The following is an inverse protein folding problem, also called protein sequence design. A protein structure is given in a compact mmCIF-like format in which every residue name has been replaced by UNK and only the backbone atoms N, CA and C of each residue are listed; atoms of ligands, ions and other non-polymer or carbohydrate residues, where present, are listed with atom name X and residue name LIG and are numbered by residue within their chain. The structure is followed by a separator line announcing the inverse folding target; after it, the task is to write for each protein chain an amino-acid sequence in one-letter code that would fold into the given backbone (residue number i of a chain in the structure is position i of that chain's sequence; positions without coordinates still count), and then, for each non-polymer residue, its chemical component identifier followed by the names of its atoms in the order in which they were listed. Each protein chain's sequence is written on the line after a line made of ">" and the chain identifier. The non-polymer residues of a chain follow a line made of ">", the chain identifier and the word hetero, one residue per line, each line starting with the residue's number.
data_IF_385117171870
#
_entry.id   IF_385117171870
#
_cell.length_a   1.000
_cell.length_b   1.000
_cell.length_c   1.000
_cell.angle_alpha   90.00
_cell.angle_beta   90.00
_cell.angle_gamma   90.00
#
_symmetry.space_group_name_H-M   'P 1'
#
loop_
_entity.id
_entity.type
_entity.pdbx_description
1 polymer ?
#
# COMPACT_ATOMS: atom_id res chain seq x y z
N UNK A 1 0.21 -9.62 -0.20
CA UNK A 1 -0.74 -10.25 -0.97
C UNK A 1 -0.01 -10.52 -2.04
N UNK A 2 1.07 -10.63 -2.74
CA UNK A 2 1.69 -11.19 -3.65
C UNK A 2 2.40 -12.26 -3.28
N UNK A 3 2.72 -12.35 -2.15
CA UNK A 3 3.42 -13.63 -1.22
C UNK A 3 2.32 -15.06 -1.12
N UNK A 4 1.04 -14.55 -1.22
CA UNK A 4 0.24 -15.61 -1.28
C UNK A 4 0.10 -16.12 -2.77
N UNK A 5 0.14 -17.21 -3.07
CA UNK A 5 -0.04 -18.04 -3.90
C UNK A 5 -1.21 -19.19 -4.31
N UNK A 6 -2.03 -19.04 -5.17
CA UNK A 6 -2.85 -19.79 -5.69
C UNK A 6 -2.56 -21.16 -6.29
N UNK A 7 -2.55 -21.39 -7.72
CA UNK A 7 -1.69 -22.13 -8.54
C UNK A 7 -0.64 -22.05 -9.10
N UNK A 8 -0.46 -20.84 -8.64
CA UNK A 8 1.44 -20.31 -8.83
C UNK A 8 2.00 -20.19 -10.01
N UNK A 9 2.18 -19.86 -11.19
CA UNK A 9 2.56 -20.40 -12.05
C UNK A 9 3.65 -18.99 -12.90
N UNK A 10 3.45 -18.61 -14.44
CA UNK A 10 4.41 -17.51 -15.11
C UNK A 10 3.45 -16.36 -14.59
N UNK A 11 3.90 -14.93 -15.12
CA UNK A 11 4.15 -13.79 -14.60
C UNK A 11 2.20 -13.49 -15.04
N UNK A 12 1.60 -14.15 -16.30
CA UNK A 12 0.19 -13.74 -16.46
C UNK A 12 -0.85 -14.91 -15.83
N UNK A 13 -0.23 -15.67 -14.97
CA UNK A 13 -1.00 -16.43 -14.08
C UNK A 13 -0.54 -16.07 -12.35
N UNK A 14 0.30 -14.97 -12.59
CA UNK A 14 -0.20 -14.55 -11.60
C UNK A 14 -0.56 -13.01 -11.28
N UNK A 15 -0.86 -12.58 -12.11
CA UNK A 15 -1.93 -11.36 -12.16
C UNK A 15 -3.26 -11.68 -11.92
N UNK A 16 -3.79 -13.36 -12.67
CA UNK A 16 -5.11 -13.78 -12.49
C UNK A 16 -4.99 -14.21 -10.95
N UNK A 17 -3.82 -15.05 -10.52
CA UNK A 17 -3.85 -15.38 -8.63
C UNK A 17 -4.45 -14.37 -8.25
N UNK A 18 -3.58 -12.99 -8.42
CA UNK A 18 -3.38 -11.62 -7.51
C UNK A 18 -5.62 -11.44 -7.45
N UNK A 19 -5.75 -11.35 -8.91
CA UNK A 19 -7.25 -11.01 -8.59
C UNK A 19 -8.25 -11.79 -8.01
N UNK A 20 -8.14 -12.93 -8.10
CA UNK A 20 -8.69 -13.99 -7.31
C UNK A 20 -8.62 -14.11 -6.22
N UNK A 21 -7.30 -13.39 -5.22
CA UNK A 21 -7.24 -13.41 -3.77
C UNK A 21 -7.66 -11.82 -3.51
N UNK A 22 -7.82 -10.98 -4.35
CA UNK A 22 -8.20 -9.72 -4.20
C UNK A 22 -9.75 -9.69 -3.66
N UNK A 23 -10.79 -10.36 -5.17
CA UNK A 23 -12.04 -10.56 -4.97
C UNK A 23 -12.38 -11.91 -4.28
N UNK A 24 -11.33 -12.36 -3.52
CA UNK A 24 -11.96 -13.37 -2.33
C UNK A 24 -11.94 -12.51 -0.71
N UNK A 25 -11.09 -12.02 -1.20
CA UNK A 25 -10.84 -11.11 0.45
C UNK A 25 -12.04 -10.06 0.54
N UNK A 26 -12.38 -9.42 -0.83
CA UNK A 26 -13.65 -8.82 -0.35
C UNK A 26 -15.17 -9.70 0.18
N UNK A 27 -15.35 -10.56 -1.45
CA UNK A 27 -16.09 -11.49 -0.61
C UNK A 27 -16.44 -12.04 1.18
N UNK A 28 -15.12 -12.30 1.29
CA UNK A 28 -14.83 -12.75 2.86
C UNK A 28 -14.99 -11.49 3.47
N UNK A 29 -14.81 -10.20 3.12
CA UNK A 29 -15.12 -9.09 4.31
C UNK A 29 -16.67 -8.89 4.29
N UNK A 30 -17.74 -9.06 3.22
CA UNK A 30 -18.60 -8.77 3.19
C UNK A 30 -19.28 -10.18 4.16
N UNK A 31 -19.23 -11.17 3.71
CA UNK A 31 -19.70 -12.54 4.26
C UNK A 31 -19.79 -12.22 5.82
N UNK A 32 -18.49 -11.72 6.32
CA UNK A 32 -18.41 -11.87 7.69
C UNK A 32 -18.71 -10.16 8.02
N UNK A 33 -19.02 -9.34 7.61
CA UNK A 33 -19.26 -7.85 7.89
C UNK A 33 -18.45 -7.12 8.95
N UNK A 34 -16.43 -7.52 8.21
CA UNK A 34 -15.74 -7.23 8.69
C UNK A 34 -14.90 -6.85 7.73
N UNK A 35 -14.27 -5.45 8.43
CA UNK A 35 -13.35 -5.20 7.68
C UNK A 35 -11.83 -5.80 7.60
N UNK A 36 -11.27 -6.18 6.13
CA UNK A 36 -10.06 -6.53 5.83
C UNK A 36 -8.99 -6.00 5.04
N UNK A 37 -7.84 -5.81 5.94
CA UNK A 37 -6.48 -5.31 5.64
C UNK A 37 -5.67 -5.92 5.09
N UNK A 38 -4.98 -5.94 3.84
CA UNK A 38 -4.18 -6.30 2.94
C UNK A 38 -2.76 -6.18 3.28
N UNK A 39 -2.00 -6.27 2.89
CA UNK A 39 -0.32 -5.58 2.60
C UNK A 39 -0.24 -6.48 1.29
N UNK A 40 0.46 -5.46 0.72
CA UNK A 40 1.04 -5.45 -0.65
C UNK A 40 1.97 -4.84 -1.02
N UNK A 41 3.01 -5.27 -1.62
CA UNK A 41 4.32 -4.83 -2.17
C UNK A 41 4.15 -4.47 -3.25
N UNK A 42 4.69 -3.04 -3.10
CA UNK A 42 4.62 -2.40 -4.83
C UNK A 42 5.62 -2.41 -5.97
N UNK A 43 5.18 -2.03 -7.27
CA UNK A 43 6.20 -2.13 -8.50
C UNK A 43 7.84 -1.26 -8.09
N UNK A 44 8.94 -1.77 -8.37
CA UNK A 44 9.95 -1.21 -8.34
C UNK A 44 10.24 -0.16 -8.75
N UNK A 45 8.88 0.42 -9.63
CA UNK A 45 9.32 1.24 -10.76
C UNK A 45 9.26 2.49 -9.76
N UNK A 46 8.59 2.66 -8.24
CA UNK A 46 8.49 3.84 -7.43
C UNK A 46 9.90 4.25 -7.00
N UNK A 47 11.21 3.20 -6.98
CA UNK A 47 12.28 3.60 -6.52
C UNK A 47 13.62 4.09 -7.64
N UNK A 48 12.48 3.81 -8.92
CA UNK A 48 13.13 4.46 -9.97
C UNK A 48 12.81 6.12 -10.35
N UNK A 49 11.90 6.32 -9.80
CA UNK A 49 11.41 7.92 -9.63
C UNK A 49 12.35 9.12 -9.26
N UNK A 50 12.16 9.59 -9.38
CA UNK A 50 12.85 10.95 -8.61
C UNK A 50 12.58 11.58 -7.00
N UNK A 51 10.97 11.31 -6.95
CA UNK A 51 10.63 11.34 -5.80
C UNK A 51 10.45 10.24 -4.90
N UNK A 52 10.66 9.09 -5.42
CA UNK A 52 9.97 7.97 -4.88
C UNK A 52 9.00 7.82 -4.06
N UNK A 53 7.93 8.65 -4.52
CA UNK A 53 6.77 8.52 -4.20
C UNK A 53 5.83 7.16 -4.82
N UNK A 54 4.94 6.52 -3.88
CA UNK A 54 4.31 5.79 -4.49
C UNK A 54 2.96 6.28 -4.85
N UNK A 55 2.45 5.28 -6.33
CA UNK A 55 1.05 5.50 -7.27
C UNK A 55 0.42 4.61 -6.96
N UNK A 56 -1.22 5.08 -7.36
CA UNK A 56 -1.88 3.73 -7.82
C UNK A 56 -0.63 2.87 -8.73
N UNK A 57 -1.16 3.73 -9.75
CA UNK A 57 0.26 2.69 -11.25
C UNK A 57 1.40 1.91 -10.51
N UNK A 58 1.76 1.83 -9.12
CA UNK A 58 2.54 0.93 -8.47
C UNK A 58 2.46 0.00 -8.39
N UNK A 59 0.85 -0.73 -7.92
CA UNK A 59 -0.42 -1.84 -7.99
C UNK A 59 -0.40 -2.34 -9.28
N UNK A 60 0.84 -2.24 -10.24
CA UNK A 60 0.66 -2.84 -11.79
C UNK A 60 0.02 -4.25 -11.67
N UNK A 61 1.02 -5.17 -11.34
CA UNK A 61 0.45 -6.71 -11.26
C UNK A 61 -1.09 -6.77 -10.17
N UNK A 62 -1.69 -5.81 -9.77
CA UNK A 62 -2.14 -6.15 -8.70
C UNK A 62 -3.71 -4.87 -9.08
N UNK A 63 -3.76 -4.52 -10.49
CA UNK A 63 -5.06 -3.59 -11.04
C UNK A 63 -6.28 -3.96 -10.10
N UNK A 64 -6.58 -4.99 -10.02
CA UNK A 64 -7.95 -6.16 -9.60
C UNK A 64 -7.71 -5.00 -7.69
N UNK A 65 -6.54 -5.00 -7.23
CA UNK A 65 -6.42 -4.97 -5.96
C UNK A 65 -7.17 -3.18 -5.75
N UNK A 66 -6.40 -2.56 -6.90
CA UNK A 66 -7.19 -1.22 -7.24
C UNK A 66 -8.98 -1.25 -7.53
N UNK A 67 -8.75 -1.86 -8.18
CA UNK A 67 -10.97 -1.91 -8.34
C UNK A 67 -11.44 -2.51 -7.11
N UNK A 68 -11.44 -2.92 -6.59
CA UNK A 68 -11.86 -4.05 -5.44
C UNK A 68 -11.59 -3.32 -4.04
N UNK A 69 -10.29 -2.64 -3.68
CA UNK A 69 -10.09 -1.58 -2.45
C UNK A 69 -11.08 -0.90 -2.03
N UNK A 70 -11.72 -0.78 -1.47
CA UNK A 70 -12.28 0.61 -0.98
C UNK A 70 -11.37 1.33 -0.26
N UNK A 71 -10.42 1.51 0.17
CA UNK A 71 -9.17 2.34 0.57
C UNK A 71 -8.17 1.96 0.24
N UNK A 72 -7.06 2.86 -0.86
CA UNK A 72 -5.85 2.21 -0.87
C UNK A 72 -5.01 3.46 0.03
N UNK A 73 -4.42 2.96 0.87
CA UNK A 73 -3.50 3.50 1.69
C UNK A 73 -1.50 3.46 0.98
N UNK A 74 -0.75 4.43 0.63
CA UNK A 74 0.96 3.83 1.11
C UNK A 74 1.19 4.19 2.23
N UNK A 75 2.23 3.57 2.18
CA UNK A 75 3.51 3.91 3.47
C UNK A 75 4.22 4.51 2.62
N UNK A 76 5.03 6.17 3.12
CA UNK A 76 6.32 6.43 2.72
C UNK A 76 7.31 7.24 3.99
N UNK A 77 8.03 6.98 3.35
CA UNK A 77 9.60 7.99 4.55
C UNK A 77 10.37 8.45 3.18
N UNK A 78 10.79 9.70 3.12
CA UNK A 78 11.76 10.40 2.86
C UNK A 78 13.15 10.43 3.07
N UNK A 79 13.35 10.19 4.48
CA UNK A 79 14.44 9.71 5.11
C UNK A 79 14.82 8.21 5.00
N UNK A 80 14.10 7.17 4.38
CA UNK A 80 14.72 6.55 3.65
C UNK A 80 15.43 6.07 2.20
N UNK A 81 15.05 7.39 1.70
CA UNK A 81 15.86 7.33 0.23
C UNK A 81 17.04 8.66 0.33
N UNK A 82 16.53 9.68 1.23
CA UNK A 82 17.37 10.51 1.44
C UNK A 82 17.72 11.02 2.71
N UNK A 83 19.00 10.87 2.60
CA UNK A 83 19.27 10.72 4.48
C UNK A 83 20.13 12.23 4.38
N UNK A 84 19.85 13.69 3.92
CA UNK A 84 19.68 15.16 3.85
C UNK A 84 18.23 15.18 3.73
N UNK A 85 17.30 14.33 3.98
CA UNK A 85 15.87 14.89 4.18
C UNK A 85 15.66 15.84 5.16
N UNK A 86 15.12 17.02 5.21
CA UNK A 86 14.70 18.27 6.15
C UNK A 86 13.47 17.29 7.05
N UNK A 87 13.03 16.11 6.55
CA UNK A 87 12.12 15.68 7.26
C UNK A 87 12.29 14.35 7.92
N UNK A 88 13.54 14.10 9.09
CA UNK A 88 13.76 12.85 9.31
C UNK A 88 12.82 12.18 10.66
N UNK A 89 12.68 11.03 10.54
CA UNK A 89 11.88 10.17 11.08
C UNK A 89 10.18 10.31 10.93
N UNK A 90 9.41 10.94 9.73
CA UNK A 90 8.46 11.34 9.46
C UNK A 90 8.30 10.57 8.47
N UNK A 91 6.82 9.75 8.35
CA UNK A 91 6.28 8.90 7.76
C UNK A 91 5.25 9.48 7.28
N UNK A 92 4.71 9.11 6.32
CA UNK A 92 3.27 9.50 5.22
C UNK A 92 2.55 8.29 4.78
N UNK A 93 1.28 8.49 5.76
CA UNK A 93 0.40 7.52 5.14
C UNK A 93 -0.63 8.67 4.01
N UNK A 94 -0.23 7.67 2.91
CA UNK A 94 -0.87 8.41 1.61
C UNK A 94 -2.06 7.81 0.91
N UNK A 95 -2.97 8.15 1.50
CA UNK A 95 -4.51 7.47 1.22
C UNK A 95 -4.80 8.28 0.00
N UNK A 96 -4.49 6.96 -1.51
CA UNK A 96 -4.21 7.23 -2.87
C UNK A 96 -5.94 7.35 -3.61
N UNK A 97 -6.56 6.36 -2.64
CA UNK A 97 -7.84 5.99 -2.99
C UNK A 97 -9.01 5.69 -1.53
N UNK A 98 -10.13 6.46 -1.77
CA UNK A 98 -10.99 6.60 -1.04
C UNK A 98 -12.65 6.20 -1.20
N UNK A 99 -13.75 5.81 -1.32
CA UNK A 99 -14.72 5.50 -2.01
C UNK A 99 -15.75 6.77 -1.17
N UNK A 100 -15.45 6.65 0.05
CA UNK A 100 -16.03 7.66 1.33
C UNK A 100 -15.77 8.76 1.86
N UNK A 101 -14.71 8.82 1.39
CA UNK A 101 -14.12 9.87 1.81
C UNK A 101 -12.97 10.58 0.86
N UNK A 102 -12.37 11.49 0.97
CA UNK A 102 -11.73 12.39 0.80
C UNK A 102 -10.03 11.70 0.84
N UNK A 103 -9.04 11.99 -0.54
CA UNK A 103 -7.88 11.37 -0.73
C UNK A 103 -7.10 12.73 0.22
N UNK A 104 -5.84 12.17 0.34
CA UNK A 104 -4.68 12.96 1.22
C UNK A 104 -4.05 12.80 1.71
N UNK A 105 -2.80 13.15 2.31
CA UNK A 105 -1.39 12.81 3.15
C UNK A 105 -1.78 12.61 4.47
N UNK A 106 -1.48 11.89 5.72
CA UNK A 106 -1.07 11.77 6.98
C UNK A 106 -0.25 12.01 7.12
N UNK A 107 0.51 12.48 7.99
CA UNK A 107 1.99 12.53 8.63
C UNK A 107 2.18 11.70 9.95
N UNK A 108 2.90 10.88 10.02
CA UNK A 108 3.21 9.88 11.34
C UNK A 108 4.78 10.34 11.80
N UNK A 109 5.13 9.85 13.01
CA UNK A 109 6.44 10.13 13.40
C UNK A 109 7.07 8.30 13.50
N UNK A 110 7.96 8.20 12.80
CA UNK A 110 8.55 6.95 12.77
C UNK A 110 9.70 7.00 13.89
N UNK A 111 9.40 6.23 14.86
CA UNK A 111 10.62 5.54 15.69
C UNK A 111 11.53 4.35 15.56
N UNK A 112 12.29 4.31 14.64
CA UNK A 112 13.15 3.51 14.49
C UNK A 112 14.10 2.73 15.60
N UNK A 113 14.36 3.11 16.63
CA UNK A 113 14.78 2.88 17.64
C UNK A 113 13.36 1.81 18.57
N UNK A 114 12.07 1.74 18.01
CA UNK A 114 11.15 1.05 18.55
C UNK A 114 10.51 0.14 17.33
N UNK A 115 10.69 0.55 16.45
CA UNK A 115 10.32 -0.30 15.28
C UNK A 115 8.42 0.59 15.07
N UNK A 116 8.25 1.13 15.24
CA UNK A 116 6.90 1.92 15.54
C UNK A 116 6.32 3.18 15.02
N UNK A 117 5.00 3.57 14.49
CA UNK A 117 4.41 4.64 14.54
C UNK A 117 3.63 5.12 15.54
N UNK A 118 3.74 6.56 15.29
CA UNK A 118 3.12 7.53 16.29
C UNK A 118 2.50 8.68 16.27
N UNK A 119 1.79 9.08 16.76
CA UNK A 119 0.86 10.50 16.19
C UNK A 119 2.18 11.46 16.22
N UNK A 120 2.02 12.33 15.53
CA UNK A 120 2.92 13.66 15.24
C UNK A 120 2.62 14.83 16.38
N UNK A 121 3.35 15.45 17.15
CA UNK A 121 3.07 15.68 18.17
C UNK A 121 2.73 17.26 16.60
N UNK A 122 1.51 18.53 17.67
CA UNK A 122 1.36 19.58 17.27
C UNK A 122 1.96 20.50 18.01
#
# INVERSE_FOLDING_TARGET
>A
LQLMSGSGKSGENRQQEISEISRSLKALARELNAPVISLSQLSRACETRPDHRPMLSDLRESGAIEQDADVVMFLYRDDYYNKDTDTPNIAEVIIAKQRNGPIGTVQLMWRPELTKFANLAK
#
